data_IF_479821281748
#
_entry.id   IF_479821281748
#
_cell.length_a   1.000
_cell.length_b   1.000
_cell.length_c   1.000
_cell.angle_alpha   90.00
_cell.angle_beta   90.00
_cell.angle_gamma   90.00
#
_symmetry.space_group_name_H-M   'P 1'
#
loop_
_entity.id
_entity.type
_entity.pdbx_description
1 polymer ?
#
# COMPACT_ATOMS: atom_id res chain seq x y z
N UNK A 1 -47.93 7.13 -6.87
CA UNK A 1 -47.17 6.82 -6.29
C UNK A 1 -47.49 7.12 -5.01
N UNK A 2 -47.99 5.93 -4.15
CA UNK A 2 -47.98 6.08 -2.93
C UNK A 2 -46.82 6.97 -1.83
N UNK A 3 -47.42 8.51 -1.19
CA UNK A 3 -46.52 8.42 -0.43
C UNK A 3 -46.51 7.40 0.44
N UNK A 4 -44.85 6.79 0.84
CA UNK A 4 -45.02 6.22 1.54
C UNK A 4 -44.65 6.51 3.15
N UNK A 5 -45.17 6.88 4.35
CA UNK A 5 -44.96 7.67 5.17
C UNK A 5 -44.78 6.70 6.49
N UNK A 6 -44.17 5.71 6.31
CA UNK A 6 -44.25 4.57 7.08
C UNK A 6 -42.71 5.21 8.17
N UNK A 7 -41.77 6.45 7.41
CA UNK A 7 -41.21 6.93 8.25
C UNK A 7 -40.92 7.83 9.06
N UNK A 8 -41.51 7.92 10.32
CA UNK A 8 -42.33 9.26 10.92
C UNK A 8 -41.49 10.13 11.63
N UNK A 9 -39.74 9.92 11.70
CA UNK A 9 -38.76 10.95 12.13
C UNK A 9 -38.06 10.62 11.71
N UNK A 10 -36.35 11.25 11.31
CA UNK A 10 -35.41 10.68 10.66
C UNK A 10 -34.42 11.84 11.95
N UNK A 11 -33.16 11.36 12.22
CA UNK A 11 -32.13 12.01 12.86
C UNK A 11 -30.96 11.93 12.63
N UNK A 12 -29.54 12.23 13.19
CA UNK A 12 -28.51 12.35 12.96
C UNK A 12 -28.16 12.03 11.73
N UNK A 13 -28.30 12.62 10.98
CA UNK A 13 -28.44 12.30 9.09
C UNK A 13 -26.97 13.23 8.77
N UNK A 14 -26.05 12.23 8.27
CA UNK A 14 -24.60 12.88 7.90
C UNK A 14 -24.25 12.36 6.44
N UNK A 15 -23.91 12.86 5.58
CA UNK A 15 -22.89 12.32 4.20
C UNK A 15 -21.79 11.48 4.56
N UNK A 16 -21.82 10.08 4.30
CA UNK A 16 -20.44 9.48 4.34
C UNK A 16 -19.62 9.65 2.88
N UNK A 17 -18.77 9.18 2.70
CA UNK A 17 -17.63 9.25 1.88
C UNK A 17 -18.12 9.07 0.65
N UNK A 18 -18.81 8.66 0.21
CA UNK A 18 -19.55 7.67 -0.93
C UNK A 18 -20.90 8.74 -1.76
N UNK A 19 -21.48 9.50 -0.98
CA UNK A 19 -22.19 10.45 -1.15
C UNK A 19 -23.59 9.95 -0.09
N UNK A 20 -23.61 8.66 0.19
CA UNK A 20 -24.76 8.11 0.60
C UNK A 20 -24.96 9.21 2.15
N UNK A 21 -26.55 8.78 2.71
CA UNK A 21 -26.44 9.49 3.82
C UNK A 21 -26.69 8.17 4.95
N UNK A 22 -26.53 8.74 6.02
CA UNK A 22 -26.33 7.68 6.89
C UNK A 22 -26.80 8.29 7.97
N UNK A 23 -28.12 7.64 8.29
CA UNK A 23 -28.68 8.40 9.53
C UNK A 23 -29.50 7.19 10.44
N UNK A 24 -30.30 7.63 11.21
CA UNK A 24 -31.26 6.93 12.06
C UNK A 24 -32.61 7.61 11.89
N UNK A 25 -33.62 6.11 11.49
CA UNK A 25 -35.16 6.35 11.28
C UNK A 25 -36.15 6.09 12.11
N UNK A 26 -36.96 6.46 12.12
CA UNK A 26 -38.10 6.12 13.31
C UNK A 26 -38.79 5.50 12.49
N UNK A 27 -39.48 4.18 12.49
CA UNK A 27 -40.38 3.16 11.64
C UNK A 27 -41.77 3.41 12.51
N UNK A 28 -43.01 3.55 11.63
CA UNK A 28 -44.62 3.55 12.29
C UNK A 28 -44.85 2.63 13.33
N UNK A 29 -44.84 2.53 14.80
CA UNK A 29 -45.28 1.75 15.13
C UNK A 29 -44.19 1.06 15.84
N UNK A 30 -43.00 1.79 15.68
CA UNK A 30 -41.76 1.11 16.24
C UNK A 30 -41.59 1.53 18.02
N UNK A 31 -41.82 0.84 18.53
CA UNK A 31 -41.43 1.50 19.79
C UNK A 31 -41.24 0.21 21.05
N UNK A 32 -40.54 0.61 22.02
CA UNK A 32 -40.04 -0.06 22.68
C UNK A 32 -40.72 -1.00 24.16
N UNK A 33 -40.72 -1.80 25.02
CA UNK A 33 -41.87 -2.18 25.22
C UNK A 33 -42.07 -0.84 26.60
N UNK A 34 -41.87 0.01 26.66
CA UNK A 34 -42.40 1.07 27.30
C UNK A 34 -43.05 2.74 26.93
N UNK A 35 -42.97 2.32 25.20
CA UNK A 35 -43.63 3.50 23.82
C UNK A 35 -42.96 4.30 23.75
N UNK A 36 -41.66 3.95 23.94
CA UNK A 36 -40.44 4.66 23.29
C UNK A 36 -39.76 4.60 22.02
N UNK A 37 -39.64 5.75 21.03
CA UNK A 37 -39.17 5.30 19.64
C UNK A 37 -38.18 4.56 19.37
N UNK A 38 -37.96 3.29 19.24
CA UNK A 38 -36.73 2.40 18.23
C UNK A 38 -36.44 3.40 17.30
N UNK A 39 -35.12 3.77 17.02
CA UNK A 39 -34.48 4.40 16.26
C UNK A 39 -33.44 3.18 15.39
N UNK A 40 -33.69 3.39 13.82
CA UNK A 40 -33.10 2.17 13.44
C UNK A 40 -32.22 2.67 12.25
N UNK A 41 -30.76 2.64 12.53
CA UNK A 41 -29.51 2.53 11.54
C UNK A 41 -30.69 2.82 9.78
N UNK A 42 -29.72 3.85 9.32
CA UNK A 42 -30.19 3.27 7.72
C UNK A 42 -29.39 4.22 6.85
N UNK A 43 -29.05 3.53 5.62
CA UNK A 43 -28.20 4.20 4.74
C UNK A 43 -29.00 4.65 3.63
N UNK A 44 -29.32 5.44 3.08
CA UNK A 44 -30.19 6.20 2.31
C UNK A 44 -29.60 6.42 1.18
N UNK A 45 -29.60 6.09 0.01
CA UNK A 45 -29.30 6.22 -1.70
C UNK A 45 -29.86 6.98 -2.56
N UNK A 46 -29.81 7.53 -3.81
CA UNK A 46 -30.39 8.46 -4.88
C UNK A 46 -30.93 6.85 -6.04
N UNK A 47 -30.11 5.83 -5.31
CA UNK A 47 -30.05 4.23 -6.24
C UNK A 47 -30.22 3.34 -5.00
N UNK A 48 -31.25 3.51 -3.72
CA UNK A 48 -32.00 2.45 -3.39
C UNK A 48 -32.64 1.39 -3.78
N UNK A 49 -32.04 0.67 -3.48
CA UNK A 49 -33.07 -0.77 -4.08
C UNK A 49 -34.92 -0.71 -3.89
N UNK A 50 -34.62 -0.11 -2.28
CA UNK A 50 -35.76 0.21 -1.63
C UNK A 50 -36.15 1.38 -2.80
N UNK A 51 -38.05 1.97 -2.64
CA UNK A 51 -39.06 2.79 -3.18
C UNK A 51 -39.08 3.69 -1.81
N UNK A 52 -38.91 3.36 -0.98
CA UNK A 52 -38.50 4.52 0.35
C UNK A 52 -37.35 4.74 0.24
N UNK A 53 -36.14 4.00 0.57
CA UNK A 53 -34.89 4.45 0.52
C UNK A 53 -34.55 5.84 -0.44
N UNK A 54 -35.30 5.88 -1.73
CA UNK A 54 -34.54 6.83 -2.49
C UNK A 54 -35.81 8.07 -1.79
N UNK A 55 -37.14 7.47 -2.08
CA UNK A 55 -37.52 8.80 -1.49
C UNK A 55 -36.95 9.24 -0.27
N UNK A 56 -36.47 8.77 0.87
CA UNK A 56 -36.00 9.34 1.94
C UNK A 56 -34.73 10.11 1.66
N UNK A 57 -34.21 9.21 0.76
CA UNK A 57 -32.37 10.41 0.00
C UNK A 57 -32.82 11.97 -0.04
N UNK A 58 -34.00 11.66 -1.13
CA UNK A 58 -34.42 13.08 -1.68
C UNK A 58 -34.72 14.17 -0.71
N UNK A 59 -35.57 13.60 0.17
CA UNK A 59 -36.39 14.11 1.26
C UNK A 59 -35.12 14.86 2.58
N UNK A 60 -33.95 13.78 2.46
CA UNK A 60 -33.16 14.56 3.14
C UNK A 60 -32.36 15.55 2.75
N UNK A 61 -32.00 15.66 1.20
CA UNK A 61 -31.32 16.10 0.34
C UNK A 61 -31.72 17.28 0.38
N UNK A 62 -33.34 17.77 0.15
CA UNK A 62 -34.37 18.65 0.57
C UNK A 62 -34.55 19.30 1.91
N UNK A 63 -34.13 18.53 2.72
CA UNK A 63 -33.88 19.36 3.84
C UNK A 63 -35.15 19.01 4.93
N UNK A 64 -36.50 18.06 4.35
CA UNK A 64 -36.99 17.79 4.63
C UNK A 64 -37.35 17.31 6.32
N UNK A 65 -35.96 16.63 6.70
CA UNK A 65 -35.58 16.72 8.24
C UNK A 65 -34.50 17.36 8.59
N UNK A 66 -34.48 18.36 7.93
CA UNK A 66 -33.47 19.43 8.62
C UNK A 66 -31.79 19.14 7.97
N UNK A 67 -31.06 20.28 7.86
CA UNK A 67 -29.93 19.95 7.28
C UNK A 67 -28.86 18.34 7.66
N UNK A 68 -28.57 17.56 6.34
CA UNK A 68 -27.85 16.88 6.45
C UNK A 68 -25.75 17.51 6.89
N UNK A 69 -25.82 16.66 7.59
CA UNK A 69 -24.00 17.43 8.32
C UNK A 69 -23.58 16.93 7.11
N UNK A 70 -22.09 17.61 6.86
CA UNK A 70 -21.23 17.30 5.87
C UNK A 70 -20.55 15.89 6.17
N UNK A 71 -19.87 15.21 5.13
CA UNK A 71 -19.13 14.08 5.96
C UNK A 71 -17.61 14.96 5.97
N UNK A 72 -16.96 14.52 6.85
CA UNK A 72 -15.87 14.85 7.76
C UNK A 72 -14.75 13.49 8.08
N UNK A 73 -13.82 13.72 7.60
CA UNK A 73 -12.51 12.39 7.63
C UNK A 73 -12.53 12.37 8.92
N UNK A 74 -12.38 11.00 9.45
CA UNK A 74 -11.91 10.92 11.12
C UNK A 74 -10.29 10.57 10.94
N UNK A 75 -9.67 11.52 12.08
CA UNK A 75 -8.59 11.05 11.88
C UNK A 75 -8.16 9.61 12.54
N UNK A 76 -8.70 7.96 12.44
CA UNK A 76 -8.70 6.97 12.16
C UNK A 76 -8.75 6.51 10.89
N UNK A 77 -9.84 6.96 10.32
CA UNK A 77 -9.80 7.03 8.65
C UNK A 77 -8.48 7.66 7.71
N UNK A 78 -7.67 8.34 8.45
CA UNK A 78 -6.75 8.60 7.95
C UNK A 78 -5.51 8.12 8.31
N UNK A 79 -5.45 7.50 9.62
CA UNK A 79 -4.79 6.08 10.14
C UNK A 79 -4.27 4.86 9.46
N UNK A 80 -5.73 4.83 9.53
CA UNK A 80 -5.89 3.44 8.17
C UNK A 80 -5.25 3.59 7.03
N UNK A 81 -5.76 4.76 6.31
CA UNK A 81 -5.17 5.27 4.78
C UNK A 81 -3.41 5.34 4.93
N UNK A 82 -3.04 5.79 5.80
CA UNK A 82 -1.60 5.84 5.51
C UNK A 82 -0.89 4.72 6.36
N UNK A 83 -1.82 3.91 6.46
CA UNK A 83 -1.49 2.23 7.28
C UNK A 83 -0.92 1.66 5.97
N UNK A 84 -2.25 1.60 5.27
CA UNK A 84 -2.07 1.07 3.86
C UNK A 84 -1.07 0.99 2.99
N UNK A 85 -0.66 2.75 2.96
CA UNK A 85 0.23 3.40 2.38
C UNK A 85 1.93 2.68 2.58
N UNK A 86 2.28 2.78 4.17
CA UNK A 86 3.09 2.16 4.80
C UNK A 86 3.68 0.70 4.01
N UNK A 87 2.46 -0.51 4.31
CA UNK A 87 2.42 -1.51 3.72
C UNK A 87 2.78 -1.49 2.44
N UNK A 88 2.48 -0.70 1.21
CA UNK A 88 2.64 -0.55 -0.28
C UNK A 88 4.46 -0.34 -0.06
N UNK A 89 4.75 0.65 0.58
CA UNK A 89 6.24 1.15 0.68
C UNK A 89 7.03 -0.24 0.91
N UNK A 90 6.85 -1.17 2.29
CA UNK A 90 7.45 -2.35 2.57
C UNK A 90 7.47 -3.22 1.51
N UNK A 91 5.75 -3.12 0.92
CA UNK A 91 6.37 -4.42 -0.61
C UNK A 91 7.30 -3.65 -1.80
N UNK A 92 6.77 -2.33 -1.82
CA UNK A 92 7.98 -1.84 -2.65
C UNK A 92 9.46 -2.31 -2.57
N UNK A 93 9.90 -1.70 -1.11
CA UNK A 93 11.61 -2.41 -0.79
C UNK A 93 11.48 -3.27 -1.03
N UNK A 94 11.08 -4.51 -0.44
CA UNK A 94 11.39 -5.74 -0.82
C UNK A 94 10.93 -6.58 -2.05
N UNK A 95 10.39 -5.52 -3.08
CA UNK A 95 10.68 -6.11 -4.29
C UNK A 95 12.04 -5.34 -5.15
N UNK A 96 11.84 -4.68 -4.39
CA UNK A 96 13.55 -3.77 -5.04
C UNK A 96 14.71 -4.14 -4.43
N UNK A 97 14.60 -4.90 -3.31
CA UNK A 97 15.55 -5.48 -3.30
C UNK A 97 15.90 -7.31 -3.52
N UNK A 98 14.96 -7.21 -3.90
CA UNK A 98 14.94 -8.42 -4.68
C UNK A 98 14.94 -8.16 -6.28
N UNK A 99 15.46 -7.55 -6.51
CA UNK A 99 15.73 -7.29 -8.13
C UNK A 99 16.38 -7.52 -8.31
N UNK A 100 17.48 -8.03 -9.71
CA UNK A 100 18.53 -7.99 -10.12
C UNK A 100 19.22 -6.76 -10.72
N UNK A 101 20.50 -6.68 -10.57
CA UNK A 101 20.71 -5.61 -11.02
C UNK A 101 22.77 -5.82 -12.01
N UNK A 102 23.00 -5.31 -12.32
CA UNK A 102 24.51 -5.16 -12.50
C UNK A 102 25.46 -3.96 -12.05
N UNK A 103 26.75 -4.49 -11.87
CA UNK A 103 27.36 -3.46 -11.77
C UNK A 103 28.74 -3.63 -12.67
N UNK A 104 30.14 -2.31 -12.65
CA UNK A 104 30.80 -2.86 -13.51
C UNK A 104 32.15 -2.47 -12.40
N UNK A 105 32.71 -3.71 -12.49
CA UNK A 105 34.16 -4.44 -12.25
C UNK A 105 35.21 -4.73 -12.92
N UNK A 106 36.40 -3.91 -13.05
CA UNK A 106 37.19 -4.35 -13.76
C UNK A 106 37.43 -4.53 -15.14
N UNK A 107 36.76 -3.57 -15.46
CA UNK A 107 36.30 -3.01 -16.84
C UNK A 107 35.57 -4.06 -17.79
N UNK A 108 33.98 -4.69 -16.82
CA UNK A 108 33.41 -5.32 -17.45
C UNK A 108 31.95 -5.02 -16.50
N UNK A 109 31.13 -5.32 -17.12
CA UNK A 109 29.66 -5.18 -16.02
C UNK A 109 29.62 -6.74 -15.83
N UNK A 110 29.12 -6.86 -14.36
CA UNK A 110 28.98 -8.44 -13.89
C UNK A 110 27.06 -8.35 -13.33
N UNK A 111 26.95 -9.60 -13.22
CA UNK A 111 25.42 -9.63 -12.77
C UNK A 111 25.63 -9.77 -11.35
N UNK A 112 24.61 -8.87 -10.07
CA UNK A 112 24.47 -8.95 -9.30
C UNK A 112 23.20 -9.30 -8.74
N UNK A 113 22.92 -8.81 -7.47
CA UNK A 113 21.63 -9.17 -6.44
C UNK A 113 22.02 -11.04 -5.58
N UNK A 114 20.98 -11.00 -5.12
CA UNK A 114 21.21 -12.26 -4.38
C UNK A 114 21.44 -12.81 -5.16
N UNK A 115 21.19 -13.82 -5.89
CA UNK A 115 21.04 -14.91 -6.77
C UNK A 115 22.47 -15.37 -7.34
N UNK A 116 23.05 -13.92 -8.06
CA UNK A 116 24.46 -13.89 -8.43
C UNK A 116 25.84 -14.07 -6.67
N UNK A 117 25.59 -13.60 -6.11
CA UNK A 117 25.99 -14.16 -4.98
C UNK A 117 26.16 -15.18 -3.99
N UNK A 118 24.46 -15.94 -4.38
CA UNK A 118 24.45 -16.88 -3.72
C UNK A 118 25.33 -18.61 -4.98
N UNK A 119 25.80 -17.91 -5.69
CA UNK A 119 26.04 -19.05 -6.56
C UNK A 119 27.87 -18.55 -6.74
N UNK A 120 28.90 -17.25 -6.42
CA UNK A 120 29.62 -16.96 -6.48
C UNK A 120 29.97 -17.34 -4.99
N UNK A 121 29.75 -17.28 -3.89
CA UNK A 121 30.31 -17.25 -2.43
C UNK A 121 30.85 -18.87 -2.56
N UNK A 122 29.82 -19.96 -2.57
CA UNK A 122 30.55 -21.72 -2.50
C UNK A 122 32.13 -21.83 -3.46
N UNK A 123 31.57 -20.57 -4.55
CA UNK A 123 32.80 -20.71 -6.00
C UNK A 123 34.00 -20.38 -4.87
N UNK A 124 33.90 -19.18 -4.09
CA UNK A 124 35.02 -18.72 -3.86
C UNK A 124 35.53 -19.48 -2.27
N UNK A 125 35.05 -20.06 -1.67
CA UNK A 125 35.13 -20.80 -0.46
C UNK A 125 35.63 -22.08 -1.02
N UNK A 126 34.93 -22.72 -1.84
CA UNK A 126 35.40 -23.87 -2.69
C UNK A 126 36.84 -23.54 -3.23
N UNK A 127 37.36 -22.55 -3.94
CA UNK A 127 38.74 -22.12 -4.80
C UNK A 127 39.48 -21.74 -3.18
N UNK A 128 39.39 -21.54 -2.22
CA UNK A 128 39.67 -21.59 -0.80
C UNK A 128 40.85 -22.55 -0.24
N UNK A 129 40.19 -23.60 -0.52
CA UNK A 129 40.50 -25.16 -0.45
C UNK A 129 41.23 -25.82 -1.39
N UNK A 130 41.36 -25.96 -2.51
CA UNK A 130 41.85 -26.52 -3.99
C UNK A 130 42.89 -25.86 -4.36
N UNK A 131 43.87 -26.22 -3.94
CA UNK A 131 45.51 -25.87 -4.24
C UNK A 131 45.65 -26.24 -5.56
N UNK A 132 44.76 -26.95 -6.05
CA UNK A 132 45.45 -27.14 -7.84
C UNK A 132 45.00 -26.93 -8.90
N UNK A 133 43.46 -25.93 -8.19
CA UNK A 133 42.68 -25.32 -9.49
C UNK A 133 42.99 -23.56 -9.04
N UNK A 134 44.04 -23.22 -10.29
CA UNK A 134 44.62 -21.52 -10.23
C UNK A 134 43.57 -20.46 -10.78
N UNK A 135 42.40 -20.79 -11.61
CA UNK A 135 41.88 -20.51 -12.30
C UNK A 135 40.44 -20.63 -12.36
N UNK A 136 39.15 -20.30 -12.73
CA UNK A 136 38.04 -20.43 -12.56
C UNK A 136 37.02 -19.71 -14.09
N UNK A 137 36.56 -20.31 -15.19
CA UNK A 137 35.48 -19.38 -15.70
C UNK A 137 34.18 -19.25 -15.03
N UNK A 138 34.28 -17.53 -14.94
CA UNK A 138 32.91 -17.09 -14.50
C UNK A 138 31.91 -16.13 -15.96
N UNK A 139 30.46 -15.75 -15.72
CA UNK A 139 30.06 -15.34 -16.61
C UNK A 139 29.45 -13.70 -16.29
N UNK A 140 30.04 -13.04 -17.36
CA UNK A 140 29.87 -11.32 -16.67
C UNK A 140 27.95 -11.94 -17.74
N UNK A 141 27.63 -10.46 -17.72
CA UNK A 141 26.57 -9.73 -17.43
C UNK A 141 25.87 -10.04 -19.01
N UNK A 142 26.72 -9.72 -20.00
CA UNK A 142 26.73 -10.31 -21.18
C UNK A 142 26.87 -11.96 -21.38
N UNK A 143 26.87 -12.64 -20.97
CA UNK A 143 27.17 -14.11 -20.65
C UNK A 143 28.58 -14.19 -21.00
N UNK A 144 29.32 -13.97 -21.37
CA UNK A 144 30.98 -13.97 -21.78
C UNK A 144 31.23 -14.82 -20.72
N UNK A 145 31.88 -15.64 -20.84
CA UNK A 145 33.02 -16.84 -20.13
C UNK A 145 34.49 -15.80 -19.79
N UNK A 146 34.75 -15.13 -18.41
CA UNK A 146 35.85 -14.63 -18.59
C UNK A 146 36.25 -16.09 -17.15
N UNK A 147 37.35 -15.81 -17.72
CA UNK A 147 38.76 -16.74 -16.89
C UNK A 147 39.15 -15.75 -15.84
N UNK A 148 39.09 -16.25 -14.56
CA UNK A 148 39.15 -15.14 -13.49
C UNK A 148 40.24 -15.93 -12.58
N UNK A 149 41.12 -15.90 -12.25
CA UNK A 149 42.37 -16.22 -10.96
C UNK A 149 41.65 -16.18 -9.42
N UNK A 150 42.07 -17.19 -8.75
CA UNK A 150 41.34 -17.19 -7.11
C UNK A 150 41.41 -15.82 -6.82
N UNK A 151 42.23 -14.87 -6.63
CA UNK A 151 42.12 -13.78 -6.27
C UNK A 151 41.24 -13.06 -6.96
N UNK A 152 41.45 -13.05 -8.57
CA UNK A 152 40.07 -11.87 -8.59
C UNK A 152 38.69 -12.46 -8.45
N UNK A 153 38.50 -13.60 -8.05
CA UNK A 153 37.14 -14.49 -7.77
C UNK A 153 36.71 -13.58 -6.48
N UNK A 154 37.70 -13.37 -5.45
CA UNK A 154 37.50 -12.60 -4.12
C UNK A 154 37.27 -11.44 -4.36
N UNK A 155 37.95 -10.74 -5.14
CA UNK A 155 37.79 -9.29 -5.17
C UNK A 155 36.44 -9.17 -5.78
N UNK A 156 36.41 -9.96 -7.05
CA UNK A 156 34.71 -9.79 -7.83
C UNK A 156 33.40 -9.99 -6.60
N UNK A 157 33.41 -11.41 -5.96
CA UNK A 157 33.07 -10.97 -4.71
C UNK A 157 33.06 -10.19 -3.81
N UNK A 158 33.65 -9.20 -3.25
CA UNK A 158 33.82 -8.43 -2.64
C UNK A 158 33.50 -7.19 -2.93
N UNK A 159 33.33 -6.92 -4.26
CA UNK A 159 33.32 -6.02 -4.86
C UNK A 159 31.18 -6.20 -4.98
N UNK A 160 30.94 -7.47 -5.62
CA UNK A 160 29.56 -7.33 -5.71
C UNK A 160 28.90 -7.52 -4.31
N UNK A 161 29.62 -7.58 -3.32
CA UNK A 161 28.98 -7.68 -1.96
C UNK A 161 28.87 -5.97 -1.62
N UNK A 162 29.77 -5.11 -2.16
CA UNK A 162 29.84 -3.68 -1.67
C UNK A 162 28.68 -3.08 -3.09
N UNK A 163 28.97 -3.34 -3.76
CA UNK A 163 27.93 -2.99 -4.65
C UNK A 163 26.30 -3.33 -4.58
N UNK A 164 25.85 -4.34 -3.87
CA UNK A 164 25.10 -4.96 -3.08
C UNK A 164 24.40 -3.70 -1.82
N UNK A 165 25.36 -3.55 -1.32
CA UNK A 165 25.11 -2.64 -0.03
C UNK A 165 24.69 -1.61 -0.35
N UNK A 166 25.50 -1.23 -1.23
CA UNK A 166 25.25 0.25 -1.60
C UNK A 166 23.97 0.29 -2.04
N UNK A 167 23.66 0.08 -3.49
CA UNK A 167 22.14 -0.28 -3.58
C UNK A 167 21.06 -0.74 -2.43
N UNK A 168 21.47 -1.37 -1.32
CA UNK A 168 20.64 -1.27 -0.46
C UNK A 168 19.77 -0.48 0.55
N UNK A 169 21.08 0.30 0.41
CA UNK A 169 21.51 1.88 1.62
C UNK A 169 20.84 2.61 0.48
N UNK A 170 20.93 3.01 -0.64
CA UNK A 170 19.69 3.71 -1.25
C UNK A 170 18.79 3.26 -1.57
N UNK A 171 17.83 2.26 -1.46
CA UNK A 171 16.70 1.88 -1.26
C UNK A 171 16.12 1.95 0.31
N UNK A 172 16.67 1.82 1.04
CA UNK A 172 16.49 2.09 2.69
C UNK A 172 16.25 3.55 2.56
N UNK A 173 17.33 4.50 1.83
CA UNK A 173 17.19 6.19 2.02
C UNK A 173 15.64 6.52 1.31
N UNK A 174 15.72 6.00 0.13
CA UNK A 174 14.25 6.41 -0.15
C UNK A 174 13.11 5.71 0.33
N UNK A 175 12.99 4.93 1.10
CA UNK A 175 12.12 4.10 1.80
C UNK A 175 11.69 5.11 3.02
N UNK A 176 12.98 5.66 3.28
CA UNK A 176 12.79 6.54 4.58
C UNK A 176 11.92 8.03 3.99
N UNK A 177 12.62 8.63 2.92
CA UNK A 177 11.87 9.38 2.28
C UNK A 177 10.34 9.93 1.74
N UNK A 178 10.24 8.18 1.25
CA UNK A 178 8.51 7.86 0.92
C UNK A 178 7.77 8.03 2.34
N UNK A 179 8.28 7.37 3.26
CA UNK A 179 7.69 7.49 5.32
C UNK A 179 7.54 8.85 5.50
N UNK A 180 8.36 9.61 4.79
CA UNK A 180 8.50 11.10 5.93
C UNK A 180 7.23 11.62 4.93
N UNK A 181 7.38 11.61 3.74
CA UNK A 181 6.57 12.29 3.13
C UNK A 181 5.14 12.00 3.04
N UNK A 182 4.68 10.26 3.24
CA UNK A 182 3.65 10.30 3.78
C UNK A 182 3.08 10.54 5.00
N UNK A 183 4.21 11.03 5.70
CA UNK A 183 3.76 11.41 7.08
C UNK A 183 3.29 12.51 7.02
N UNK A 184 3.78 13.27 6.03
CA UNK A 184 3.32 15.09 6.19
C UNK A 184 2.01 15.18 5.53
N UNK A 185 1.20 14.29 4.73
CA UNK A 185 0.28 14.79 4.21
C UNK A 185 -1.05 14.48 5.19
N UNK A 186 -1.42 15.75 4.84
CA UNK A 186 -3.36 15.89 5.92
C UNK A 186 -4.02 15.43 5.95
N UNK A 187 -4.65 15.35 4.51
CA UNK A 187 -5.58 15.24 3.87
C UNK A 187 -6.09 13.49 3.16
N UNK A 188 -7.28 13.10 3.10
CA UNK A 188 -7.27 11.30 2.99
C UNK A 188 -6.91 11.42 1.22
N UNK A 189 -7.56 12.48 0.03
CA UNK A 189 -7.08 12.19 -1.06
C UNK A 189 -5.33 12.24 -1.86
N UNK A 190 -5.09 12.91 -0.52
CA UNK A 190 -3.36 13.02 -1.15
C UNK A 190 -2.95 11.69 -0.56
N UNK A 191 -3.44 11.27 0.90
CA UNK A 191 -2.93 10.09 1.02
C UNK A 191 -2.82 8.78 0.01
N UNK A 192 -3.98 8.73 -0.29
CA UNK A 192 -4.33 7.53 -1.40
C UNK A 192 -3.94 7.77 -2.61
N UNK A 193 -3.50 8.35 -3.10
CA UNK A 193 -3.15 8.92 -4.34
C UNK A 193 -1.43 9.08 -4.32
N UNK A 194 -1.35 8.78 -3.02
CA UNK A 194 0.56 8.77 -3.12
C UNK A 194 0.95 7.73 -3.61
N UNK A 195 1.65 8.43 -5.02
CA UNK A 195 2.49 7.13 -5.75
C UNK A 195 3.77 6.36 -4.66
N UNK A 196 3.94 4.90 -4.87
CA UNK A 196 5.09 4.45 -4.50
C UNK A 196 5.94 4.10 -5.77
N UNK A 197 6.52 4.96 -5.67
CA UNK A 197 7.61 4.93 -6.72
C UNK A 197 9.53 5.12 -6.44
#
# INVERSE_FOLDING_TARGET
>A
MEEVDFITAVRNAAYNEYGAITCEVQFEGAVDTRGEPIWSPFTATSSDVTDYGRQLYHDLVNGKYGTVSPFTVSPEMLAVAKAAKRQEIETWRAEQESQPFTFEWNGRTWNAGPDSMARLYPVVMAAKSDTARTALAWGDADNQQVKLSMPELEELAAAMAQAQVDRNDEIYQRQRELKEELSSLGDLNSVRNFIVE
#
